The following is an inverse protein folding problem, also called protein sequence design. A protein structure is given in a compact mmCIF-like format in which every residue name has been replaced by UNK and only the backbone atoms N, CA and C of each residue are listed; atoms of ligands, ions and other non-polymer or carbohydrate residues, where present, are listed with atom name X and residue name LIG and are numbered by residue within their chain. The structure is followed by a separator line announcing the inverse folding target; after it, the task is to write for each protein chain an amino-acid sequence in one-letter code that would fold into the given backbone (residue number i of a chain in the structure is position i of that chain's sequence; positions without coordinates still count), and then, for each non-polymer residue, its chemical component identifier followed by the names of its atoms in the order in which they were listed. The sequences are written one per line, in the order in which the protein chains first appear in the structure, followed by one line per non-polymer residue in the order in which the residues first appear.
data_IF_101069014947
#
_entry.id   IF_101069014947
#
_cell.length_a   1.000
_cell.length_b   1.000
_cell.length_c   1.000
_cell.angle_alpha   90.00
_cell.angle_beta   90.00
_cell.angle_gamma   90.00
#
_symmetry.space_group_name_H-M   'P 1'
#
loop_
_entity.id
_entity.type
_entity.pdbx_description
1 polymer ?
#
# COMPACT_ATOMS: atom_id res chain seq x y z
N UNK A 1 -11.97 -0.69 25.53
CA UNK A 1 -10.55 0.66 24.83
C UNK A 1 -10.89 0.58 23.52
N UNK A 2 -10.91 1.79 23.33
CA UNK A 2 -11.01 2.85 21.74
C UNK A 2 -10.08 2.37 21.43
N UNK A 3 -10.16 1.45 20.19
CA UNK A 3 -8.77 1.08 18.79
C UNK A 3 -8.30 2.65 18.62
N UNK A 4 -6.73 1.93 18.36
CA UNK A 4 -5.68 2.59 18.00
C UNK A 4 -6.15 3.72 16.92
N UNK A 5 -7.27 3.65 15.93
CA UNK A 5 -7.49 4.39 15.14
C UNK A 5 -9.17 4.90 14.86
N UNK A 6 -9.63 4.75 16.17
CA UNK A 6 -10.63 5.08 16.69
C UNK A 6 -11.48 6.19 16.20
N UNK A 7 -12.19 6.08 15.21
CA UNK A 7 -13.15 7.59 14.48
C UNK A 7 -12.21 7.77 13.22
N UNK A 8 -11.31 7.51 13.09
CA UNK A 8 -10.30 7.85 12.07
C UNK A 8 -10.53 7.65 10.60
N UNK A 9 -10.83 8.64 10.02
CA UNK A 9 -11.32 7.87 7.95
C UNK A 9 -10.47 7.69 7.39
N UNK A 10 -10.46 6.96 7.00
CA UNK A 10 -8.80 5.75 6.23
C UNK A 10 -9.35 5.57 4.65
N UNK A 11 -8.65 6.29 3.90
CA UNK A 11 -9.04 5.89 2.35
C UNK A 11 -7.56 4.83 2.36
N UNK A 12 -7.84 3.51 1.43
CA UNK A 12 -7.24 2.41 1.28
C UNK A 12 -6.84 2.44 -0.17
N UNK A 13 -6.41 2.47 -1.05
CA UNK A 13 -6.10 1.90 -2.51
C UNK A 13 -5.84 0.65 -2.25
N UNK A 14 -5.44 -0.23 -3.81
CA UNK A 14 -5.28 -1.23 -3.72
C UNK A 14 -6.04 -2.31 -2.83
N UNK A 15 -6.66 -2.01 -2.33
CA UNK A 15 -7.60 -2.60 -0.89
C UNK A 15 -8.14 -4.01 -1.07
N UNK A 16 -8.08 -4.31 -2.46
CA UNK A 16 -9.20 -5.78 -3.46
C UNK A 16 -8.28 -6.84 -2.81
N UNK A 17 -7.53 -7.03 -2.94
CA UNK A 17 -6.56 -8.17 -2.19
C UNK A 17 -5.38 -7.83 -1.63
N UNK A 18 -4.69 -9.25 -1.07
CA UNK A 18 -3.39 -8.98 -0.07
C UNK A 18 -3.59 -8.08 0.66
N UNK A 19 -1.89 -7.30 0.50
CA UNK A 19 -1.64 -6.46 1.71
C UNK A 19 -3.16 -5.24 1.90
N UNK A 20 -3.47 -4.67 1.24
CA UNK A 20 -4.53 -3.57 0.98
C UNK A 20 -6.05 -3.80 1.74
N UNK A 21 -6.01 -5.02 1.34
CA UNK A 21 -7.05 -5.89 2.43
C UNK A 21 -7.12 -6.19 3.57
N UNK A 22 -5.74 -6.82 3.73
CA UNK A 22 -5.16 -6.46 5.04
C UNK A 22 -5.15 -5.63 6.06
N UNK A 23 -4.74 -4.40 5.71
CA UNK A 23 -4.48 -3.03 5.54
C UNK A 23 -5.95 -2.18 6.13
N UNK A 24 -7.11 -2.67 4.91
CA UNK A 24 -8.53 -2.19 5.91
C UNK A 24 -9.30 -2.64 6.34
N UNK A 25 -8.87 -4.16 6.55
CA UNK A 25 -9.20 -4.94 7.56
C UNK A 25 -8.79 -4.50 9.16
N UNK A 26 -7.91 -4.50 9.24
CA UNK A 26 -7.17 -4.22 10.72
C UNK A 26 -7.17 -2.63 10.91
N UNK A 27 -7.25 -1.51 9.85
CA UNK A 27 -7.60 -0.81 10.54
C UNK A 27 -9.06 -0.59 10.94
N UNK A 28 -10.19 -0.92 10.33
CA UNK A 28 -11.42 -1.14 10.76
C UNK A 28 -11.79 -1.95 12.00
N UNK A 29 -10.66 -3.00 12.34
CA UNK A 29 -10.72 -3.53 13.41
C UNK A 29 -10.48 -2.40 14.72
N UNK A 30 -9.98 -1.78 14.27
CA UNK A 30 -8.89 -0.73 15.58
C UNK A 30 -9.88 0.58 15.33
N UNK A 31 -11.00 0.46 14.80
CA UNK A 31 -12.09 1.34 14.70
C UNK A 31 -11.97 2.67 14.03
N UNK A 32 -11.26 2.88 12.53
CA UNK A 32 -11.17 3.64 11.86
C UNK A 32 -12.78 3.26 10.88
N UNK A 33 -12.94 4.78 10.45
CA UNK A 33 -14.32 4.52 9.61
C UNK A 33 -13.32 3.80 8.15
N UNK A 34 -13.23 2.76 7.41
CA UNK A 34 -12.58 2.22 6.19
C UNK A 34 -13.59 2.87 4.93
N UNK A 35 -12.91 3.55 3.86
CA UNK A 35 -12.97 3.73 2.59
C UNK A 35 -12.12 2.65 1.39
N UNK A 36 -12.36 1.30 1.35
CA UNK A 36 -11.79 0.63 0.52
C UNK A 36 -12.11 0.25 -0.33
N UNK A 37 -10.90 0.75 -1.23
CA UNK A 37 -10.83 0.66 -3.55
C UNK A 37 -10.03 0.29 -3.79
N UNK A 38 -10.59 -0.24 -5.23
CA UNK A 38 -9.94 -1.46 -6.06
C UNK A 38 -10.35 -0.76 -7.28
N UNK A 39 -9.51 -1.55 -8.58
CA UNK A 39 -10.08 -1.50 -9.76
C UNK A 39 -11.21 -2.97 -10.36
N UNK A 40 -11.10 -3.66 -8.84
CA UNK A 40 -11.68 -4.88 -9.81
C UNK A 40 -13.04 -4.77 -8.27
N UNK A 41 -14.15 -4.39 -8.68
CA UNK A 41 -15.63 -4.06 -7.80
C UNK A 41 -15.93 -5.51 -7.27
N UNK A 42 -16.01 -6.74 -8.11
CA UNK A 42 -15.91 -7.94 -6.80
C UNK A 42 -14.97 -8.11 -5.39
N UNK A 43 -13.77 -7.64 -5.67
CA UNK A 43 -12.69 -8.13 -4.76
C UNK A 43 -12.79 -6.73 -3.86
N UNK A 44 -13.30 -5.62 -3.97
CA UNK A 44 -13.45 -4.58 -3.05
C UNK A 44 -14.64 -4.65 -2.69
N UNK A 45 -15.70 -5.01 -3.23
CA UNK A 45 -17.31 -5.94 -2.20
C UNK A 45 -16.66 -6.36 -1.19
N UNK A 46 -15.86 -8.09 -1.66
CA UNK A 46 -15.45 -8.46 -0.48
C UNK A 46 -14.13 -8.64 0.95
N UNK A 47 -13.91 -7.48 0.11
CA UNK A 47 -12.80 -6.77 1.00
C UNK A 47 -13.84 -6.13 2.19
N UNK A 48 -14.53 -4.57 1.82
CA UNK A 48 -15.84 -4.11 2.29
C UNK A 48 -16.74 -4.95 3.56
N UNK A 49 -16.71 -6.16 2.71
CA UNK A 49 -17.87 -7.46 3.57
C UNK A 49 -16.87 -7.84 4.70
N UNK A 50 -15.66 -8.02 4.77
CA UNK A 50 -14.72 -8.71 5.65
C UNK A 50 -14.14 -7.39 6.48
N UNK A 51 -14.27 -6.61 6.15
CA UNK A 51 -13.47 -5.18 7.34
C UNK A 51 -15.22 -4.77 7.66
N UNK A 52 -16.10 -4.91 7.60
CA UNK A 52 -17.37 -4.74 8.45
C UNK A 52 -17.70 -5.54 8.96
N UNK A 53 -17.38 -6.98 8.85
CA UNK A 53 -17.65 -8.23 9.79
C UNK A 53 -16.74 -8.02 10.47
N UNK A 54 -15.21 -7.56 10.69
CA UNK A 54 -14.31 -7.23 11.48
C UNK A 54 -14.85 -6.32 12.49
N UNK A 55 -15.50 -5.40 12.37
CA UNK A 55 -15.43 -3.53 13.02
C UNK A 55 -17.14 -3.66 13.61
N UNK A 56 -18.02 -4.69 12.52
CA UNK A 56 -19.36 -4.67 13.46
C UNK A 56 -20.07 -3.75 13.00
N UNK A 57 -19.40 -2.90 12.23
CA UNK A 57 -20.27 -1.65 11.39
C UNK A 57 -19.56 -1.96 9.45
N UNK A 58 -20.38 -1.28 9.16
CA UNK A 58 -20.81 -0.50 7.32
C UNK A 58 -18.98 -0.03 6.85
N UNK A 59 -18.65 -0.67 6.07
CA UNK A 59 -17.41 -0.23 5.44
C UNK A 59 -17.45 -0.16 4.18
N UNK A 60 -16.90 1.01 3.22
CA UNK A 60 -17.39 1.50 1.85
C UNK A 60 -16.79 1.06 1.17
N UNK A 61 -16.72 0.12 -0.18
CA UNK A 61 -16.00 -0.34 -0.88
C UNK A 61 -16.36 0.71 -2.36
N UNK A 62 -15.43 1.15 -2.64
CA UNK A 62 -15.84 1.96 -4.11
C UNK A 62 -14.15 1.49 -5.29
N UNK A 63 -15.26 1.59 -5.92
CA UNK A 63 -13.63 1.60 -7.73
C UNK A 63 -12.99 2.19 -8.10
N UNK A 64 -11.97 2.20 -7.99
CA UNK A 64 -10.84 2.99 -8.53
C UNK A 64 -9.49 2.12 -9.01
N UNK A 65 -9.25 2.79 -10.39
CA UNK A 65 -8.07 3.12 -10.99
C UNK A 65 -7.38 3.95 -10.74
N UNK A 66 -6.30 4.05 -9.80
CA UNK A 66 -5.06 4.77 -9.11
C UNK A 66 -4.77 5.76 -10.39
N UNK A 67 -4.58 4.71 -11.46
CA UNK A 67 -3.97 5.68 -12.60
C UNK A 67 -4.61 6.39 -13.52
N UNK A 68 -5.61 6.86 -13.16
CA UNK A 68 -6.88 7.66 -13.51
C UNK A 68 -6.67 8.99 -12.26
N UNK A 69 -5.86 9.79 -12.88
CA UNK A 69 -6.51 10.80 -12.16
C UNK A 69 -7.57 11.38 -11.85
N UNK A 70 -8.55 11.50 -12.50
CA UNK A 70 -9.71 11.85 -12.46
C UNK A 70 -10.81 11.02 -11.64
N UNK A 71 -10.46 9.93 -11.79
CA UNK A 71 -11.01 8.50 -11.13
C UNK A 71 -10.72 8.94 -9.74
N UNK A 72 -8.94 9.25 -9.26
CA UNK A 72 -8.63 9.89 -8.06
C UNK A 72 -9.32 10.93 -7.15
N UNK A 73 -9.67 12.03 -7.77
CA UNK A 73 -10.26 12.86 -8.03
C UNK A 73 -11.24 13.10 -7.43
N UNK A 74 -12.19 11.91 -8.23
CA UNK A 74 -13.76 11.55 -7.99
C UNK A 74 -13.67 11.03 -6.51
N UNK A 75 -13.08 10.27 -6.79
CA UNK A 75 -13.49 9.04 -5.28
C UNK A 75 -12.75 9.91 -4.02
N UNK A 76 -12.13 10.80 -3.93
CA UNK A 76 -11.47 11.65 -2.91
C UNK A 76 -12.59 12.78 -2.84
N UNK A 77 -13.33 12.94 -3.59
CA UNK A 77 -14.57 13.79 -3.29
C UNK A 77 -15.51 13.21 -2.71
N UNK A 78 -16.02 12.17 -2.94
CA UNK A 78 -16.76 10.84 -2.14
C UNK A 78 -16.67 11.02 -1.26
N UNK A 79 -15.11 10.51 -0.53
CA UNK A 79 -14.85 10.34 1.00
C UNK A 79 -15.13 11.51 1.57
N UNK A 80 -14.99 12.61 1.36
CA UNK A 80 -15.00 14.06 1.68
C UNK A 80 -16.47 14.32 2.02
N UNK A 81 -17.15 14.33 1.01
CA UNK A 81 -18.72 14.60 0.78
C UNK A 81 -19.39 13.75 1.83
N UNK A 82 -19.05 12.30 2.36
CA UNK A 82 -19.61 11.72 3.10
C UNK A 82 -19.25 11.75 4.65
N UNK A 83 -17.87 11.84 4.68
CA UNK A 83 -17.06 12.40 6.11
C UNK A 83 -16.58 13.20 6.59
N UNK A 84 -16.55 14.19 5.49
CA UNK A 84 -16.25 15.45 6.20
C UNK A 84 -13.99 15.93 5.59
N UNK A 85 -13.56 14.74 5.94
CA UNK A 85 -11.99 14.55 5.98
C UNK A 85 -11.45 13.35 5.98
N UNK A 86 -10.29 12.98 5.59
CA UNK A 86 -9.46 11.87 5.84
C UNK A 86 -8.14 11.95 7.07
N UNK A 87 -8.28 11.49 7.76
CA UNK A 87 -7.17 11.50 8.31
C UNK A 87 -6.30 10.31 8.11
N UNK A 88 -6.08 9.09 7.55
CA UNK A 88 -5.35 8.34 7.18
C UNK A 88 -5.59 8.09 5.52
N UNK A 89 -4.36 8.15 4.98
CA UNK A 89 -4.38 7.74 3.61
C UNK A 89 -3.10 6.74 3.37
N UNK A 90 -3.47 5.31 3.38
CA UNK A 90 -2.69 4.14 2.68
C UNK A 90 -2.79 4.29 1.39
N UNK A 91 -1.81 4.31 0.38
CA UNK A 91 -1.30 4.24 -1.04
C UNK A 91 -0.71 2.96 -0.88
N UNK A 92 -1.53 1.63 -1.45
CA UNK A 92 -1.20 0.04 -0.84
C UNK A 92 -1.04 -0.07 -3.07
N UNK A 93 -2.04 0.48 -3.69
CA UNK A 93 -2.13 0.20 -5.11
C UNK A 93 -0.75 -0.16 -5.90
N UNK A 94 -0.52 -1.07 -6.24
CA UNK A 94 1.22 -1.47 -7.16
C UNK A 94 0.80 -3.17 -8.06
N UNK A 95 1.57 -2.62 -9.05
CA UNK A 95 1.32 -3.59 -9.69
C UNK A 95 3.23 -4.15 -10.27
N UNK A 96 3.32 -5.20 -10.84
CA UNK A 96 4.72 -5.94 -10.96
C UNK A 96 4.36 -6.53 -12.33
N UNK A 97 5.70 -6.72 -12.87
CA UNK A 97 5.51 -7.79 -14.47
C UNK A 97 6.10 -9.44 -13.95
N UNK A 98 4.67 -10.01 -14.16
CA UNK A 98 4.80 -11.34 -13.27
C UNK A 98 5.94 -12.12 -14.11
N UNK A 99 6.20 -11.40 -15.79
CA UNK A 99 7.14 -12.43 -16.38
C UNK A 99 8.14 -12.19 -16.18
N UNK A 100 8.75 -11.02 -15.55
CA UNK A 100 10.05 -10.75 -15.08
C UNK A 100 11.00 -10.43 -16.35
N UNK A 101 10.51 -9.76 -17.76
CA UNK A 101 11.51 -8.87 -18.69
C UNK A 101 12.64 -8.51 -18.56
N UNK A 102 13.63 -8.76 -19.05
CA UNK A 102 15.20 -8.30 -19.10
C UNK A 102 14.56 -6.44 -19.79
N UNK A 103 15.41 -5.45 -18.92
CA UNK A 103 15.50 -4.43 -19.71
C UNK A 103 15.33 -4.14 -21.28
N UNK A 104 15.95 -4.77 -22.24
CA UNK A 104 15.73 -5.11 -23.18
C UNK A 104 14.24 -5.42 -23.85
N UNK A 105 13.65 -6.65 -23.19
CA UNK A 105 12.50 -7.35 -23.90
C UNK A 105 11.38 -5.85 -22.74
N UNK A 106 11.61 -4.96 -21.88
CA UNK A 106 10.28 -4.34 -21.56
C UNK A 106 10.10 -3.46 -22.56
N UNK A 107 8.43 -3.88 -22.85
CA UNK A 107 8.58 -2.53 -23.76
C UNK A 107 8.02 -0.97 -22.89
N UNK A 108 7.95 0.04 -23.86
CA UNK A 108 7.39 1.02 -23.51
C UNK A 108 6.10 1.21 -22.53
N UNK A 109 4.79 0.50 -23.04
CA UNK A 109 3.93 0.15 -22.45
C UNK A 109 3.84 -0.44 -21.47
N UNK A 110 4.82 -1.26 -21.39
CA UNK A 110 4.60 -1.99 -19.52
C UNK A 110 5.63 -1.11 -18.80
N UNK A 111 6.28 -0.44 -19.04
CA UNK A 111 7.29 0.40 -18.24
C UNK A 111 6.36 1.72 -17.72
N UNK A 112 5.75 2.40 -19.01
CA UNK A 112 4.45 3.55 -18.80
C UNK A 112 3.67 2.81 -17.68
N UNK A 113 2.85 1.91 -17.66
CA UNK A 113 1.69 1.03 -16.92
C UNK A 113 1.98 1.00 -14.81
N UNK A 114 3.17 0.37 -15.32
CA UNK A 114 3.77 0.05 -14.18
C UNK A 114 4.16 1.30 -13.42
N UNK A 115 4.48 2.18 -13.70
CA UNK A 115 4.74 3.93 -13.53
C UNK A 115 3.79 4.49 -13.11
N UNK A 116 2.54 4.31 -14.21
CA UNK A 116 1.56 4.92 -13.78
C UNK A 116 0.62 4.70 -12.78
N UNK A 117 0.72 3.55 -12.54
CA UNK A 117 0.04 2.72 -10.93
C UNK A 117 0.56 2.94 -9.89
N UNK A 118 2.01 2.80 -10.13
CA UNK A 118 2.65 2.76 -8.82
C UNK A 118 3.20 4.09 -8.34
N UNK A 119 3.89 4.80 -8.95
CA UNK A 119 4.27 6.01 -8.42
C UNK A 119 3.69 7.41 -8.88
N UNK A 120 2.68 7.09 -10.44
CA UNK A 120 1.89 8.50 -10.61
C UNK A 120 0.35 8.08 -9.68
N UNK A 121 0.36 6.97 -9.62
CA UNK A 121 -1.36 6.74 -8.78
C UNK A 121 -0.96 7.26 -6.88
N UNK A 122 0.07 6.71 -6.59
CA UNK A 122 0.79 7.13 -5.07
C UNK A 122 0.60 8.87 -4.86
N UNK A 123 1.03 9.74 -6.10
CA UNK A 123 1.16 10.63 -6.50
C UNK A 123 -0.53 11.34 -6.22
N UNK A 124 -1.14 10.88 -7.23
CA UNK A 124 -2.40 11.97 -7.56
C UNK A 124 -3.50 11.10 -6.05
N UNK A 125 -3.37 10.71 -5.51
CA UNK A 125 -4.40 9.90 -4.24
C UNK A 125 -3.66 11.06 -3.48
N UNK A 126 -1.99 11.10 -3.71
CA UNK A 126 -1.64 12.17 -1.97
C UNK A 126 -1.78 13.67 -2.34
N UNK A 127 -2.01 13.78 -3.85
CA UNK A 127 -2.36 15.47 -4.33
C UNK A 127 -3.68 15.75 -3.94
N UNK A 128 -4.59 14.75 -4.28
CA UNK A 128 -6.15 14.81 -3.84
C UNK A 128 -6.63 15.02 -2.70
N UNK A 129 -6.23 13.90 -1.90
CA UNK A 129 -6.46 13.84 -0.05
C UNK A 129 -5.79 15.04 0.76
N UNK A 130 -4.66 15.22 0.33
CA UNK A 130 -4.12 16.00 0.97
C UNK A 130 -4.52 17.45 1.76
N UNK A 131 -5.52 18.07 0.28
CA UNK A 131 -6.32 19.47 1.14
C UNK A 131 -6.78 19.17 1.90
N UNK A 132 -7.72 18.05 2.33
CA UNK A 132 -8.56 17.53 2.99
C UNK A 132 -8.36 16.50 4.16
N UNK A 133 -6.88 16.62 4.28
CA UNK A 133 -6.72 15.99 5.28
C UNK A 133 -6.12 17.01 6.29
N UNK A 134 -6.88 16.59 7.64
CA UNK A 134 -6.12 17.08 9.08
C UNK A 134 -5.40 17.51 9.73
N UNK A 135 -4.71 18.42 10.40
CA UNK A 135 -3.43 18.39 11.24
C UNK A 135 -3.44 16.94 11.86
N UNK A 136 -2.37 16.39 12.25
CA UNK A 136 -1.98 15.21 12.82
C UNK A 136 -2.57 13.69 11.77
N UNK A 137 -2.73 13.79 10.58
CA UNK A 137 -2.86 13.50 9.77
C UNK A 137 -2.08 12.74 9.39
N UNK A 138 -2.28 11.26 8.54
CA UNK A 138 -0.87 10.23 8.40
C UNK A 138 -1.43 9.71 6.95
N UNK A 139 -0.23 9.91 6.38
CA UNK A 139 -0.10 9.31 4.58
C UNK A 139 0.94 8.36 4.89
N UNK A 140 0.59 6.87 3.72
CA UNK A 140 1.35 5.49 4.48
C UNK A 140 1.48 5.17 2.96
N UNK A 141 2.62 5.01 2.52
CA UNK A 141 3.02 4.80 0.97
C UNK A 141 3.25 3.54 0.99
N UNK A 142 2.84 2.85 0.63
CA UNK A 142 3.41 1.14 0.10
C UNK A 142 4.63 1.09 -1.30
N UNK A 143 5.90 1.22 -0.22
CA UNK A 143 7.14 0.61 -0.89
C UNK A 143 7.73 -0.39 -1.43
N UNK A 144 9.03 -1.09 -1.11
CA UNK A 144 9.26 -2.55 -1.29
C UNK A 144 10.82 -2.41 -0.44
N UNK A 145 11.40 -3.75 -0.36
CA UNK A 145 12.62 -3.20 -0.55
C UNK A 145 13.73 -3.08 -1.40
N UNK A 146 12.56 -3.19 -2.82
CA UNK A 146 13.39 -3.10 -4.08
C UNK A 146 13.39 -1.53 -4.17
N UNK A 147 13.42 -0.24 -2.94
CA UNK A 147 13.85 1.06 -2.85
C UNK A 147 15.20 0.92 -2.45
N UNK A 148 15.59 -0.38 -1.86
CA UNK A 148 16.99 -0.29 -1.51
C UNK A 148 18.30 -1.44 -1.96
N UNK A 149 17.82 -2.35 -2.61
CA UNK A 149 18.11 -3.44 -3.46
C UNK A 149 17.36 -3.63 -4.86
N UNK A 150 18.34 -3.94 -5.68
CA UNK A 150 17.69 -4.92 -6.97
C UNK A 150 17.38 -6.21 -7.36
N UNK A 151 16.36 -7.08 -7.84
CA UNK A 151 16.47 -7.93 -8.25
C UNK A 151 16.79 -8.33 -9.97
N UNK A 152 17.11 -9.45 -10.33
CA UNK A 152 17.48 -9.41 -11.94
C UNK A 152 15.88 -9.68 -12.41
N UNK A 153 15.83 -8.95 -13.68
CA UNK A 153 14.43 -8.86 -14.49
C UNK A 153 13.11 -7.95 -13.86
N UNK A 154 13.68 -7.13 -12.93
CA UNK A 154 12.53 -6.22 -12.22
C UNK A 154 12.73 -4.43 -12.13
N UNK A 155 13.40 -4.33 -13.33
CA UNK A 155 13.76 -2.75 -13.22
C UNK A 155 12.68 -1.80 -13.27
N UNK A 156 11.67 -2.01 -14.26
CA UNK A 156 10.45 -1.16 -14.15
C UNK A 156 9.74 -1.11 -12.54
N UNK A 157 9.46 -2.19 -11.61
CA UNK A 157 9.06 -2.35 -9.87
C UNK A 157 9.70 -1.79 -9.57
N UNK A 158 11.20 -1.82 -9.34
CA UNK A 158 12.21 -1.31 -8.83
C UNK A 158 12.78 0.17 -8.98
N UNK A 159 12.38 0.69 -9.94
CA UNK A 159 12.14 1.73 -10.26
C UNK A 159 11.37 2.53 -9.73
N UNK A 160 10.05 2.03 -9.70
CA UNK A 160 9.10 3.09 -9.31
C UNK A 160 8.88 2.80 -7.16
N UNK A 161 9.20 1.72 -6.97
CA UNK A 161 9.56 1.37 -5.47
C UNK A 161 10.62 2.77 -4.85
N UNK A 162 11.45 2.63 -5.62
CA UNK A 162 12.82 3.75 -5.30
C UNK A 162 12.11 5.60 -5.48
N UNK A 163 11.09 5.56 -6.53
CA UNK A 163 10.43 7.16 -6.46
C UNK A 163 9.36 6.74 -5.74
N UNK A 164 9.00 6.43 -5.09
CA UNK A 164 7.38 6.43 -4.28
C UNK A 164 8.47 6.23 -2.86
N UNK A 165 9.36 6.08 -2.33
CA UNK A 165 10.63 5.91 -1.19
C UNK A 165 10.58 7.79 -1.02
N UNK A 166 11.13 8.18 -2.44
CA UNK A 166 12.09 9.55 -2.09
C UNK A 166 10.90 10.49 -2.41
N UNK A 167 9.97 10.41 -3.23
CA UNK A 167 8.18 11.11 -2.74
C UNK A 167 8.12 10.79 -1.70
N UNK A 168 8.08 9.60 -1.04
CA UNK A 168 7.19 9.94 0.75
C UNK A 168 8.22 10.85 1.68
N UNK A 169 9.44 10.95 1.20
CA UNK A 169 10.64 11.95 1.83
C UNK A 169 10.70 13.63 1.43
N UNK A 170 10.26 13.57 0.54
CA UNK A 170 9.75 15.27 -0.04
C UNK A 170 8.44 15.64 0.64
N UNK A 171 7.33 14.65 0.43
CA UNK A 171 6.08 15.17 0.52
C UNK A 171 6.33 14.96 2.34
N UNK A 172 6.78 14.37 3.28
CA UNK A 172 6.89 14.32 4.36
C UNK A 172 7.39 15.92 5.23
N UNK A 173 8.61 16.86 4.14
CA UNK A 173 9.18 18.29 4.24
C UNK A 173 7.90 19.20 4.33
N UNK A 174 7.39 18.66 2.90
CA UNK A 174 6.17 19.77 2.35
C UNK A 174 4.80 19.87 3.21
N UNK A 175 4.68 18.94 3.77
CA UNK A 175 3.58 18.68 4.78
C UNK A 175 3.52 18.94 6.45
N UNK A 176 5.10 18.63 6.46
CA UNK A 176 5.37 18.97 8.07
C UNK A 176 4.76 20.04 8.97
N UNK A 177 5.28 21.39 8.48
CA UNK A 177 4.36 22.57 8.70
C UNK A 177 2.57 22.68 9.17
N UNK A 178 2.15 21.38 8.73
CA UNK A 178 0.71 20.89 8.68
C UNK A 178 0.37 19.50 9.85
N UNK A 179 1.60 19.37 10.09
CA UNK A 179 1.85 18.20 11.28
C UNK A 179 1.30 16.68 10.86
N UNK A 180 1.03 16.80 8.77
CA UNK A 180 1.14 15.69 8.62
C UNK A 180 2.15 14.40 8.22
N UNK A 181 2.08 13.47 9.26
CA UNK A 181 2.84 13.03 8.24
C UNK A 181 3.32 11.78 7.39
N UNK A 182 3.83 11.60 6.90
CA UNK A 182 4.08 11.11 5.52
C UNK A 182 5.58 9.92 5.57
N UNK A 183 4.92 8.31 5.94
CA UNK A 183 6.01 7.54 5.74
C UNK A 183 5.93 6.62 4.71
N UNK A 184 6.48 5.80 4.47
CA UNK A 184 7.25 4.38 3.89
C UNK A 184 7.02 3.31 4.51
N UNK A 185 6.15 2.30 4.24
CA UNK A 185 6.52 0.45 4.64
C UNK A 185 6.99 -0.14 3.40
N UNK A 186 8.00 -0.55 3.75
CA UNK A 186 8.81 -1.53 2.81
C UNK A 186 9.12 -3.05 3.17
N UNK A 187 7.83 -3.89 2.42
CA UNK A 187 8.15 -5.28 2.22
C UNK A 187 9.02 -6.12 1.81
N UNK A 188 8.94 -7.16 3.03
CA UNK A 188 9.97 -8.15 1.65
C UNK A 188 8.94 -8.59 1.02
N UNK A 189 9.55 -10.28 0.57
CA UNK A 189 8.72 -11.38 -0.16
C UNK A 189 7.29 -11.69 1.27
N UNK A 190 6.22 -10.96 0.06
CA UNK A 190 5.08 -11.68 1.14
C UNK A 190 3.96 -11.87 0.31
N UNK A 191 3.52 -13.25 1.55
CA UNK A 191 2.50 -14.54 0.79
C UNK A 191 1.06 -13.40 0.45
N UNK A 192 1.44 -13.38 -0.73
CA UNK A 192 -0.12 -12.60 -0.96
C UNK A 192 -0.64 -12.96 -3.01
N UNK A 193 -1.36 -12.85 -3.01
CA UNK A 193 -1.85 -12.98 -5.01
C UNK A 193 -0.95 -12.91 -5.91
N UNK A 194 -0.23 -11.70 -5.79
CA UNK A 194 0.61 -11.31 -6.32
C UNK A 194 2.30 -12.07 -6.34
N UNK A 195 2.60 -12.76 -5.48
CA UNK A 195 3.82 -13.71 -5.25
C UNK A 195 2.78 -15.05 -5.72
N UNK A 196 1.72 -15.20 -5.15
CA UNK A 196 1.05 -16.29 -6.28
C UNK A 196 1.46 -16.20 -7.66
N UNK A 197 0.70 -15.42 -8.16
CA UNK A 197 1.01 -15.41 -9.37
C UNK A 197 2.60 -15.53 -10.24
N UNK A 198 3.44 -15.13 -9.28
CA UNK A 198 4.89 -15.26 -9.95
C UNK A 198 5.30 -17.22 -9.55
N UNK A 199 4.48 -17.75 -8.58
CA UNK A 199 4.81 -19.24 -7.96
C UNK A 199 3.86 -20.06 -9.19
N UNK A 200 3.02 -19.48 -9.77
CA UNK A 200 1.67 -20.42 -10.53
C UNK A 200 2.49 -20.15 -12.04
N UNK A 201 3.54 -19.05 -12.16
CA UNK A 201 3.65 -19.29 -13.84
C UNK A 201 5.66 -19.83 -13.47
N UNK A 202 5.84 -20.28 -12.31
CA UNK A 202 7.03 -21.36 -12.52
C UNK A 202 7.10 -22.73 -13.07
N UNK A 203 8.45 -22.92 -13.43
CA UNK A 203 8.79 -24.04 -13.70
C UNK A 203 8.73 -25.28 -12.77
N UNK A 204 8.99 -24.82 -11.62
CA UNK A 204 8.49 -25.73 -10.07
C UNK A 204 8.27 -24.21 -9.04
N UNK A 205 6.60 -24.52 -8.88
CA UNK A 205 6.18 -24.07 -7.89
C UNK A 205 6.63 -24.04 -6.51
N UNK A 206 6.82 -25.11 -6.00
CA UNK A 206 6.94 -25.74 -4.78
C UNK A 206 8.43 -25.43 -4.78
N UNK A 207 9.56 -25.50 -5.32
CA UNK A 207 10.85 -25.18 -5.54
C UNK A 207 11.05 -23.10 -5.22
N UNK A 208 9.78 -22.66 -6.29
CA UNK A 208 10.11 -21.05 -6.45
C UNK A 208 9.72 -20.40 -4.67
N UNK A 209 8.70 -21.16 -4.26
CA UNK A 209 7.88 -21.03 -2.79
C UNK A 209 8.77 -21.09 -1.99
N UNK A 210 9.81 -21.96 -1.68
CA UNK A 210 10.76 -22.36 -0.84
C UNK A 210 11.80 -21.27 -1.02
N UNK A 211 12.16 -21.27 -2.24
CA UNK A 211 13.05 -20.06 -2.58
C UNK A 211 12.81 -18.83 -1.83
N UNK A 212 11.41 -18.13 -2.11
CA UNK A 212 11.00 -17.11 -2.05
C UNK A 212 11.26 -17.08 0.10
N UNK A 213 10.91 -18.29 0.60
CA UNK A 213 10.77 -18.57 1.93
C UNK A 213 12.19 -18.40 2.55
N UNK A 214 13.20 -18.78 1.78
CA UNK A 214 14.30 -19.11 2.30
C UNK A 214 14.83 -17.48 2.01
N UNK A 215 14.59 -16.59 1.24
CA UNK A 215 15.11 -15.00 0.94
C UNK A 215 15.17 -14.44 2.38
N UNK A 216 14.57 -14.78 2.79
CA UNK A 216 14.25 -14.19 4.66
C UNK A 216 14.96 -14.91 5.19
N UNK A 217 15.95 -14.48 6.48
CA UNK A 217 16.71 -15.07 7.51
C UNK A 217 15.39 -15.63 8.37
N UNK A 218 14.68 -15.15 8.72
CA UNK A 218 13.80 -16.05 9.15
C UNK A 218 12.79 -17.07 8.70
N UNK A 219 13.17 -17.63 7.47
CA UNK A 219 13.20 -18.52 6.58
C UNK A 219 11.55 -18.76 6.70
N UNK A 220 10.69 -17.88 6.07
CA UNK A 220 9.78 -17.49 5.66
C UNK A 220 9.20 -16.22 4.76
N UNK A 221 8.36 -16.46 4.10
CA UNK A 221 7.18 -15.27 3.37
C UNK A 221 6.65 -14.61 5.01
N UNK A 222 6.82 -13.46 4.49
CA UNK A 222 6.21 -12.42 5.69
C UNK A 222 4.82 -12.40 5.61
N UNK A 223 3.42 -12.43 6.57
CA UNK A 223 2.04 -12.36 5.90
C UNK A 223 1.32 -11.17 5.31
N UNK A 224 0.23 -10.66 4.80
CA UNK A 224 -0.27 -9.26 4.60
C UNK A 224 -0.17 -8.82 5.95
N UNK A 225 -0.86 -9.24 7.23
CA UNK A 225 -1.22 -9.24 8.46
C UNK A 225 -0.14 -8.80 8.80
N UNK A 226 0.89 -8.96 9.02
CA UNK A 226 2.29 -8.32 9.58
C UNK A 226 2.53 -6.89 9.26
N UNK A 227 2.24 -6.90 7.56
CA UNK A 227 2.56 -5.27 7.07
C UNK A 227 1.48 -4.46 7.55
N UNK A 228 -0.21 -4.90 7.28
CA UNK A 228 -0.97 -4.31 8.17
C UNK A 228 -1.21 -3.89 9.27
N UNK A 229 -0.08 -4.66 10.20
CA UNK A 229 0.11 -3.77 11.46
C UNK A 229 1.41 -3.18 11.56
N UNK A 230 2.10 -2.85 10.59
CA UNK A 230 3.23 -1.76 10.26
C UNK A 230 2.45 -0.54 9.83
N UNK A 231 1.37 -0.91 8.94
CA UNK A 231 0.49 0.39 8.72
C UNK A 231 -0.08 0.64 10.11
N UNK A 232 -0.81 0.34 10.37
CA UNK A 232 -1.76 0.61 11.54
C UNK A 232 -0.78 1.31 12.43
N UNK A 233 0.62 1.24 12.75
CA UNK A 233 1.46 1.49 13.86
C UNK A 233 1.76 2.89 13.71
N UNK A 234 1.89 3.23 12.22
CA UNK A 234 2.11 4.46 11.46
C UNK A 234 1.23 5.16 10.94
N UNK A 235 -0.56 4.88 11.04
CA UNK A 235 -1.62 5.23 11.17
C UNK A 235 -2.05 6.05 12.20
N UNK A 236 -1.37 5.29 13.59
CA UNK A 236 -1.50 5.74 14.81
C UNK A 236 -1.08 6.96 15.31
N UNK A 237 -1.85 7.40 16.56
CA UNK A 237 -0.56 8.76 16.96
C UNK A 237 0.38 8.01 18.00
N UNK A 238 0.58 6.86 17.76
CA UNK A 238 1.91 6.16 19.17
C UNK A 238 2.91 6.54 17.40
N UNK A 239 3.18 6.25 16.54
CA UNK A 239 3.97 6.99 15.40
C UNK A 239 3.92 8.84 15.39
N UNK A 240 3.67 9.62 16.55
CA UNK A 240 3.36 11.09 16.24
C UNK A 240 4.96 11.49 16.15
N UNK A 241 6.17 10.91 16.31
CA UNK A 241 7.28 11.64 16.05
C UNK A 241 7.50 11.01 14.78
N UNK A 242 6.72 10.26 14.22
CA UNK A 242 7.78 9.31 12.89
C UNK A 242 6.89 9.83 11.57
N UNK A 243 7.86 10.79 10.70
CA UNK A 243 7.86 11.08 9.45
C UNK A 243 9.28 11.14 8.53
N UNK A 244 8.68 10.62 7.30
CA UNK A 244 9.85 10.95 6.06
C UNK A 244 10.45 9.08 6.47
N UNK A 245 10.21 8.56 7.29
CA UNK A 245 10.65 6.98 7.78
C UNK A 245 10.33 6.30 6.42
N UNK A 246 11.03 4.95 6.55
CA UNK A 246 10.87 4.00 5.63
C UNK A 246 10.93 2.78 6.93
N UNK A 247 9.65 2.12 7.25
CA UNK A 247 9.59 0.82 7.81
C UNK A 247 9.58 0.05 7.15
N UNK A 248 11.08 -1.30 7.24
CA UNK A 248 11.31 -2.28 6.71
C UNK A 248 10.44 -3.17 7.45
N UNK A 249 9.72 -4.25 6.44
CA UNK A 249 9.25 -5.72 6.52
C UNK A 249 9.39 -6.49 6.48
N UNK A 250 10.63 -7.29 6.25
CA UNK A 250 11.28 -8.26 4.98
C UNK A 250 11.97 -9.36 5.67
N UNK A 251 11.67 -9.27 7.37
CA UNK A 251 13.03 -10.12 8.40
C UNK A 251 13.94 -10.67 7.71
N UNK A 252 14.49 -9.36 8.17
CA UNK A 252 15.71 -9.09 7.90
C UNK A 252 16.69 -9.74 6.63
N UNK A 253 16.32 -9.61 5.30
CA UNK A 253 16.44 -9.75 3.94
C UNK A 253 17.41 -9.00 3.46
N UNK A 254 17.31 -7.45 4.17
CA UNK A 254 17.89 -6.20 3.55
C UNK A 254 18.53 -5.96 5.30
N UNK A 255 19.07 -6.54 5.82
CA UNK A 255 19.97 -6.41 7.08
C UNK A 255 21.50 -6.71 6.77
N UNK A 256 22.08 -7.17 5.76
CA UNK A 256 23.11 -7.66 5.33
C UNK A 256 23.98 -7.14 4.02
#
# INVERSE_FOLDING_TARGET
MSGRVAGKVALVTGAGTGIGRAVSVRLAEEGAEVVATSQTPEHVEETARLAAAAAGREVLGLRLDVGDSSAVDHVVAQVVERFGRIDVLSNNAGIELVHGPSVVETTDEEWERVFRVNSSGTFYACRAAAPHMPNGASIVNMASINSFVAWENDAPYTATKGAVLQFTRALALELAARQIRVNAVCPGVIDTPLTDAFVERAVDPEALRAEYAAVSPLNRMGTAREVANCVLFLASDEASFVTGSALVVDGATTAR
#
